data_IF_876937016975
#
_entry.id   IF_876937016975
#
_cell.length_a   1.000
_cell.length_b   1.000
_cell.length_c   1.000
_cell.angle_alpha   90.00
_cell.angle_beta   90.00
_cell.angle_gamma   90.00
#
_symmetry.space_group_name_H-M   'P 1'
#
loop_
_entity.id
_entity.type
_entity.pdbx_description
1 polymer ?
#
# COMPACT_ATOMS: atom_id res chain seq x y z
N UNK A 1 8.12 -0.74 -20.97
CA UNK A 1 8.70 -1.37 -20.07
C UNK A 1 8.86 -0.17 -18.81
N UNK A 2 7.73 0.17 -17.65
CA UNK A 2 7.85 1.31 -16.84
C UNK A 2 8.99 0.43 -15.74
N UNK A 3 8.96 1.78 -15.01
CA UNK A 3 9.51 1.07 -13.73
C UNK A 3 8.35 1.95 -12.48
N UNK A 4 7.97 1.10 -11.57
CA UNK A 4 7.17 1.71 -10.51
C UNK A 4 7.48 1.68 -9.28
N UNK A 5 7.21 2.33 -8.65
CA UNK A 5 7.36 2.32 -7.25
C UNK A 5 6.65 2.06 -6.26
N UNK A 6 6.18 1.25 -5.40
CA UNK A 6 4.98 1.48 -4.29
C UNK A 6 5.52 1.95 -3.23
N UNK A 7 4.54 2.72 -3.03
CA UNK A 7 4.95 3.24 -1.08
C UNK A 7 4.07 2.82 -0.04
N UNK A 8 4.33 2.46 0.85
CA UNK A 8 2.76 2.31 1.99
C UNK A 8 3.77 2.80 3.09
N UNK A 9 2.71 3.81 3.52
CA UNK A 9 3.05 3.96 4.65
C UNK A 9 1.35 4.99 5.73
N UNK A 10 1.54 5.20 6.65
CA UNK A 10 0.01 6.12 6.96
C UNK A 10 0.51 7.84 6.93
N UNK A 11 -0.75 8.12 7.11
CA UNK A 11 -0.95 9.48 7.00
C UNK A 11 -0.43 10.20 8.23
N UNK A 12 0.06 11.47 8.11
CA UNK A 12 0.65 11.94 9.19
C UNK A 12 -0.16 11.73 10.70
N UNK A 13 -0.82 11.62 11.07
CA UNK A 13 -1.67 11.50 12.22
C UNK A 13 -1.60 9.50 12.19
N UNK A 14 -1.10 9.25 11.82
CA UNK A 14 -1.47 7.75 12.12
C UNK A 14 -2.75 6.80 11.90
N UNK A 15 -3.95 7.18 11.43
CA UNK A 15 -5.23 7.10 11.38
C UNK A 15 -5.91 6.34 10.25
N UNK A 16 -5.07 6.04 9.01
CA UNK A 16 -5.13 5.79 7.72
C UNK A 16 -3.78 5.42 6.92
N UNK A 17 -3.81 4.08 6.68
CA UNK A 17 -3.10 3.35 5.50
C UNK A 17 -3.25 4.42 4.44
N UNK A 18 -2.17 4.51 3.76
CA UNK A 18 -1.99 5.24 2.37
C UNK A 18 -0.59 4.53 1.64
N UNK A 19 -1.42 4.31 0.31
CA UNK A 19 -0.80 3.11 -0.19
C UNK A 19 -0.66 3.53 -1.95
N UNK A 20 0.39 4.45 -2.25
CA UNK A 20 0.96 5.10 -4.03
C UNK A 20 1.81 4.26 -4.50
N UNK A 21 1.02 4.05 -5.75
CA UNK A 21 1.77 3.63 -6.88
C UNK A 21 2.56 5.00 -7.40
N UNK A 22 3.80 4.94 -8.18
CA UNK A 22 4.82 5.86 -8.74
C UNK A 22 4.53 5.45 -9.93
N UNK A 23 5.02 5.72 -11.06
CA UNK A 23 5.42 5.77 -11.76
C UNK A 23 6.96 6.01 -12.40
N UNK A 24 7.78 5.67 -13.22
CA UNK A 24 9.07 6.12 -13.35
C UNK A 24 9.60 7.39 -13.53
N UNK A 25 8.60 8.31 -13.64
CA UNK A 25 8.58 10.27 -13.62
C UNK A 25 8.60 10.38 -12.29
N UNK A 26 7.66 9.73 -11.40
CA UNK A 26 7.67 10.26 -9.93
C UNK A 26 6.13 10.61 -9.77
N UNK A 27 5.47 10.40 -10.79
CA UNK A 27 4.05 11.02 -10.53
C UNK A 27 3.36 9.42 -9.99
N UNK A 28 1.95 10.16 -9.26
CA UNK A 28 1.00 8.73 -8.73
C UNK A 28 0.29 8.48 -9.87
N UNK A 29 0.19 7.27 -10.13
CA UNK A 29 -0.65 6.60 -10.98
C UNK A 29 -1.69 6.13 -10.38
N UNK A 30 -1.67 5.84 -9.29
CA UNK A 30 -2.94 5.29 -8.39
C UNK A 30 -2.59 5.69 -6.87
N UNK A 31 -3.54 5.79 -6.25
CA UNK A 31 -3.24 5.81 -4.73
C UNK A 31 -4.41 5.33 -3.95
N UNK A 32 -4.57 4.99 -2.76
CA UNK A 32 -5.35 4.20 -2.22
C UNK A 32 -5.09 4.54 -0.74
N UNK A 33 -5.99 5.12 -0.11
CA UNK A 33 -6.30 5.26 1.36
C UNK A 33 -7.60 4.22 2.54
N UNK A 34 -6.86 3.92 3.26
CA UNK A 34 -7.82 3.17 3.82
C UNK A 34 -7.55 3.56 5.48
N UNK A 35 -8.46 4.42 5.81
CA UNK A 35 -9.39 4.57 7.52
C UNK A 35 -9.05 3.29 8.32
N UNK A 36 -8.15 3.26 9.00
CA UNK A 36 -8.52 2.40 10.24
C UNK A 36 -9.74 2.31 11.05
N UNK A 37 -10.45 3.51 10.78
CA UNK A 37 -11.89 3.44 11.53
C UNK A 37 -13.08 2.61 11.12
N UNK A 38 -12.96 2.59 9.52
CA UNK A 38 -14.00 2.04 8.49
C UNK A 38 -13.79 0.12 8.90
N UNK A 39 -12.48 -0.14 9.24
CA UNK A 39 -11.96 -1.25 10.30
C UNK A 39 -12.52 -1.41 11.69
N UNK A 40 -12.79 -0.83 12.55
CA UNK A 40 -13.27 -0.61 13.72
C UNK A 40 -11.51 -0.54 14.64
N UNK A 41 -10.58 -0.28 13.79
CA UNK A 41 -8.92 -0.19 14.74
C UNK A 41 -9.58 1.56 15.16
N UNK A 42 -8.89 1.68 16.65
CA UNK A 42 -8.53 2.94 16.73
C UNK A 42 -7.47 3.16 16.34
N UNK A 43 -6.89 4.63 16.11
CA UNK A 43 -5.64 5.23 15.66
C UNK A 43 -4.88 5.08 16.59
N UNK A 44 -5.20 4.42 17.64
CA UNK A 44 -4.45 4.56 18.91
C UNK A 44 -3.21 3.13 19.10
N UNK A 45 -2.23 3.36 18.54
CA UNK A 45 -1.47 2.82 18.39
C UNK A 45 -0.20 3.16 18.66
N UNK A 46 0.15 3.59 20.01
CA UNK A 46 1.60 3.89 20.81
C UNK A 46 2.50 3.01 19.99
N UNK A 47 2.51 1.99 19.80
CA UNK A 47 3.41 0.89 19.70
C UNK A 47 3.24 0.34 18.33
N UNK A 48 4.03 0.68 17.03
CA UNK A 48 4.21 -0.23 15.64
C UNK A 48 3.52 1.04 14.83
N UNK A 49 3.29 1.81 14.45
CA UNK A 49 3.59 2.57 13.10
C UNK A 49 3.75 1.56 12.57
N UNK A 50 3.34 1.04 11.10
CA UNK A 50 3.69 0.31 9.59
C UNK A 50 5.43 1.33 9.24
N UNK A 51 6.49 0.68 9.67
CA UNK A 51 7.35 1.19 8.71
C UNK A 51 7.35 1.36 7.30
N UNK A 52 7.43 2.86 7.06
CA UNK A 52 7.02 3.03 5.50
C UNK A 52 7.99 2.51 4.36
N UNK A 53 7.55 1.69 4.03
CA UNK A 53 7.95 0.47 3.01
C UNK A 53 7.92 1.14 1.42
N UNK A 54 9.04 1.48 1.10
CA UNK A 54 9.12 1.78 -0.26
C UNK A 54 9.39 0.08 -1.22
N UNK A 55 9.00 -0.53 -2.46
CA UNK A 55 9.02 -1.23 -3.07
C UNK A 55 9.04 -0.61 -4.61
N UNK A 56 10.09 -0.85 -5.22
CA UNK A 56 10.50 -0.56 -7.08
C UNK A 56 10.45 -2.52 -7.48
N UNK A 57 9.54 -2.01 -8.39
CA UNK A 57 9.67 -3.03 -9.60
C UNK A 57 9.06 -2.70 -10.72
N UNK A 58 9.87 -3.49 -11.97
CA UNK A 58 9.90 -3.43 -13.66
C UNK A 58 8.79 -4.30 -14.29
N UNK A 59 7.81 -3.33 -14.76
CA UNK A 59 6.40 -4.27 -15.66
C UNK A 59 6.40 -2.97 -16.53
N UNK A 60 5.69 -4.22 -17.53
CA UNK A 60 5.48 -3.98 -19.21
C UNK A 60 4.10 -3.82 -19.51
N UNK A 61 3.37 -3.14 -18.77
CA UNK A 61 2.05 -2.49 -18.47
C UNK A 61 1.53 -1.00 -19.00
N UNK A 62 0.34 -1.16 -19.56
CA UNK A 62 -0.19 0.15 -20.31
C UNK A 62 -1.08 0.60 -18.55
N UNK A 63 -1.93 -0.04 -17.96
CA UNK A 63 -2.59 0.27 -17.06
C UNK A 63 -2.67 -0.23 -15.78
N UNK A 64 -2.55 0.69 -14.70
CA UNK A 64 -2.42 -0.03 -13.30
C UNK A 64 -3.60 0.00 -12.20
N UNK A 65 -3.64 -0.73 -11.50
CA UNK A 65 -4.86 -0.61 -10.22
C UNK A 65 -4.27 -0.82 -8.76
N UNK A 66 -4.81 -0.68 -7.81
CA UNK A 66 -4.41 -0.78 -6.53
C UNK A 66 -5.37 -1.45 -5.63
N UNK A 67 -5.32 -2.91 -5.26
CA UNK A 67 -6.11 -3.14 -4.50
C UNK A 67 -5.83 -3.58 -3.30
N UNK A 68 -7.29 -3.58 -2.21
CA UNK A 68 -6.46 -3.53 -0.83
C UNK A 68 -7.28 -4.69 -0.08
N UNK A 69 -6.72 -5.70 0.37
CA UNK A 69 -8.11 -6.64 1.16
C UNK A 69 -7.31 -6.75 2.52
N UNK A 70 -8.50 -6.66 3.76
CA UNK A 70 -7.90 -7.28 4.63
C UNK A 70 -8.26 -8.94 4.82
N UNK A 71 -7.15 -9.09 5.27
CA UNK A 71 -7.01 -10.78 5.27
C UNK A 71 -6.51 -11.19 6.96
N UNK A 72 -7.33 -12.10 7.42
CA UNK A 72 -6.68 -12.44 9.36
C UNK A 72 -5.68 -12.01 9.82
N UNK A 73 -5.91 -10.63 10.00
CA UNK A 73 -5.52 -9.52 10.76
C UNK A 73 -4.40 -8.73 10.19
N UNK A 74 -3.93 -8.60 8.81
CA UNK A 74 -3.35 -8.22 7.79
C UNK A 74 -3.84 -7.63 6.39
N UNK A 75 -3.25 -5.78 6.50
CA UNK A 75 -3.86 -5.95 4.84
C UNK A 75 -3.02 -6.61 3.85
N UNK A 76 -3.51 -7.09 2.84
CA UNK A 76 -3.07 -7.16 1.36
C UNK A 76 -3.04 -6.42 0.68
N UNK A 77 -2.17 -5.62 0.17
CA UNK A 77 -1.83 -4.85 -1.14
C UNK A 77 -1.34 -5.67 -2.10
N UNK A 78 -2.21 -4.58 -3.25
CA UNK A 78 -2.14 -5.53 -4.89
C UNK A 78 -1.75 -4.62 -6.03
N UNK A 79 -1.25 -4.39 -6.11
CA UNK A 79 -0.86 -3.88 -7.37
C UNK A 79 -1.19 -4.96 -8.83
N UNK A 80 -1.74 -4.49 -9.57
CA UNK A 80 -2.36 -4.67 -11.06
C UNK A 80 -2.18 -4.06 -11.82
N UNK A 81 -1.35 -4.98 -12.89
CA UNK A 81 -1.20 -4.57 -14.28
C UNK A 81 -2.00 -4.71 -15.33
N UNK A 82 -2.72 -4.25 -16.59
CA UNK A 82 -3.31 -4.51 -17.05
C UNK A 82 -4.26 -5.96 -16.83
N UNK A 83 -4.74 -5.37 -15.54
CA UNK A 83 -5.81 -6.50 -14.63
C UNK A 83 -5.24 -7.82 -14.38
N UNK A 84 -3.89 -7.96 -14.18
CA UNK A 84 -3.24 -9.44 -13.88
C UNK A 84 -2.24 -8.41 -12.10
N UNK A 85 -1.85 -9.10 -11.25
CA UNK A 85 -0.77 -9.07 -10.70
C UNK A 85 0.14 -8.61 -10.52
N UNK A 86 0.71 -8.03 -10.72
CA UNK A 86 2.21 -7.53 -11.00
C UNK A 86 3.27 -7.48 -9.58
N UNK A 87 2.36 -7.24 -8.54
CA UNK A 87 2.70 -7.03 -7.35
C UNK A 87 2.26 -7.50 -6.12
N UNK A 88 2.69 -7.83 -5.40
CA UNK A 88 1.64 -7.86 -4.02
C UNK A 88 2.46 -7.96 -2.33
N UNK A 89 1.89 -7.16 -1.66
CA UNK A 89 3.26 -6.78 -0.61
C UNK A 89 1.72 -7.19 0.60
N UNK A 90 1.88 -7.71 2.25
CA UNK A 90 1.43 -7.89 3.08
C UNK A 90 1.90 -7.03 4.50
N UNK A 91 0.93 -6.33 4.71
CA UNK A 91 1.32 -5.27 5.89
C UNK A 91 0.35 -6.51 7.15
N UNK A 92 1.23 -6.88 7.98
CA UNK A 92 1.07 -7.58 9.04
C UNK A 92 0.23 -6.41 10.20
N UNK A 93 -0.30 -6.33 10.54
CA UNK A 93 -1.18 -5.56 12.17
C UNK A 93 0.08 -5.26 12.93
N UNK A 94 0.94 -6.70 13.23
CA UNK A 94 1.91 -6.82 14.43
C UNK A 94 3.50 -6.46 13.87
N UNK A 95 3.86 -5.71 12.36
CA UNK A 95 5.13 -5.34 12.41
C UNK A 95 5.85 -4.21 12.74
N UNK A 96 5.60 -4.27 14.16
CA UNK A 96 6.19 -3.20 15.03
C UNK A 96 6.86 -4.47 15.90
N UNK A 97 8.54 -4.58 15.15
CA UNK A 97 9.93 -5.07 16.05
C UNK A 97 10.77 -4.41 16.57
#
# INVERSE_FOLDING_TARGET
>A
MGTYRLEIGETGSGEELTVDLYNEGGTIEEAVHVPYEDHGLGAARDEGRPSQRDREFREDVMTTDLQIERRQGAFVVRALGDGEEIHSERIDEDDGS
#
